data_IF_437661382183
#
_entry.id   IF_437661382183
#
_cell.length_a   1.000
_cell.length_b   1.000
_cell.length_c   1.000
_cell.angle_alpha   90.00
_cell.angle_beta   90.00
_cell.angle_gamma   90.00
#
_symmetry.space_group_name_H-M   'P 1'
#
loop_
_entity.id
_entity.type
_entity.pdbx_description
1 polymer ?
#
# COMPACT_ATOMS: atom_id res chain seq x y z
N UNK A 1 -26.97 -5.89 9.14
CA UNK A 1 -25.39 -6.99 9.03
C UNK A 1 -25.20 -7.06 10.53
N UNK A 2 -24.83 -8.33 11.02
CA UNK A 2 -24.64 -8.52 12.40
C UNK A 2 -23.12 -7.78 12.56
N UNK A 3 -22.79 -7.25 13.69
CA UNK A 3 -21.43 -6.78 14.27
C UNK A 3 -20.63 -7.56 14.05
N UNK A 4 -20.52 -8.92 13.67
CA UNK A 4 -19.54 -10.27 13.57
C UNK A 4 -18.87 -9.89 11.55
N UNK A 5 -20.00 -9.89 11.13
CA UNK A 5 -19.99 -9.86 9.57
C UNK A 5 -19.07 -8.44 9.14
N UNK A 6 -19.92 -7.32 10.08
CA UNK A 6 -18.58 -5.94 9.29
C UNK A 6 -17.49 -6.05 10.42
N UNK A 7 -16.96 -6.78 11.44
CA UNK A 7 -15.76 -6.51 11.65
C UNK A 7 -14.67 -7.46 11.18
N UNK A 8 -15.47 -8.78 10.47
CA UNK A 8 -14.56 -9.64 9.54
C UNK A 8 -14.62 -8.86 8.31
N UNK A 9 -15.56 -8.22 7.55
CA UNK A 9 -14.79 -7.35 6.16
C UNK A 9 -14.32 -6.32 6.82
N UNK A 10 -14.28 -5.80 7.89
CA UNK A 10 -12.89 -4.54 8.36
C UNK A 10 -11.52 -5.26 8.22
N UNK A 11 -11.40 -6.54 8.91
CA UNK A 11 -10.19 -6.72 8.74
C UNK A 11 -9.61 -7.68 8.01
N UNK A 12 -10.76 -7.79 7.10
CA UNK A 12 -9.67 -7.95 5.24
C UNK A 12 -9.69 -7.48 4.80
N UNK A 13 -10.69 -6.23 4.82
CA UNK A 13 -9.93 -4.59 3.74
C UNK A 13 -8.37 -4.08 4.66
N UNK A 14 -8.30 -4.00 5.71
CA UNK A 14 -7.24 -3.61 6.45
C UNK A 14 -5.66 -4.85 5.80
N UNK A 15 -6.18 -5.85 6.04
CA UNK A 15 -4.73 -6.92 5.68
C UNK A 15 -4.39 -6.76 4.37
N UNK A 16 -5.31 -6.68 3.24
CA UNK A 16 -5.38 -6.40 1.77
C UNK A 16 -4.51 -5.04 1.50
N UNK A 17 -5.19 -3.95 2.35
CA UNK A 17 -4.43 -2.69 2.44
C UNK A 17 -2.94 -2.98 2.79
N UNK A 18 -2.53 -3.26 3.97
CA UNK A 18 -1.52 -3.94 4.13
C UNK A 18 -0.36 -4.50 3.33
N UNK A 19 -0.86 -5.71 2.83
CA UNK A 19 -0.46 -5.96 1.51
C UNK A 19 -0.44 -5.11 0.41
N UNK A 20 -0.92 -4.39 0.17
CA UNK A 20 -0.99 -3.49 -0.74
C UNK A 20 0.38 -2.57 -0.78
N UNK A 21 0.14 -1.76 0.86
CA UNK A 21 1.21 -0.77 0.74
C UNK A 21 2.85 -1.75 1.18
N UNK A 22 2.86 -2.57 1.46
CA UNK A 22 4.59 -3.62 1.90
C UNK A 22 5.33 -3.64 0.56
N UNK A 23 4.84 -3.87 -0.62
CA UNK A 23 6.36 -4.25 -1.57
C UNK A 23 6.92 -2.59 -1.71
N UNK A 24 5.80 -1.43 -2.18
CA UNK A 24 6.40 -0.27 -2.63
C UNK A 24 7.20 0.42 -1.07
N UNK A 25 6.82 -0.12 -0.22
CA UNK A 25 7.43 0.44 0.58
C UNK A 25 9.15 -0.39 1.25
N UNK A 26 8.97 -1.15 1.45
CA UNK A 26 10.14 -2.49 1.37
C UNK A 26 10.97 -1.72 0.35
N UNK A 27 10.75 -1.58 -0.84
CA UNK A 27 11.54 -0.88 -2.04
C UNK A 27 12.10 0.28 -1.37
N UNK A 28 11.17 1.39 -1.48
CA UNK A 28 11.87 2.52 -0.57
C UNK A 28 12.54 2.59 0.60
N UNK A 29 12.46 1.76 1.80
CA UNK A 29 13.27 1.60 2.90
C UNK A 29 14.92 0.72 2.46
N UNK A 30 14.91 0.32 1.37
CA UNK A 30 16.23 -0.68 0.81
C UNK A 30 16.84 0.99 -0.04
N UNK A 31 16.26 0.90 -0.87
CA UNK A 31 16.75 2.67 -1.48
C UNK A 31 17.00 3.74 -0.64
N UNK A 32 15.91 4.39 0.15
CA UNK A 32 16.31 5.76 1.29
C UNK A 32 17.63 4.46 1.95
N UNK A 33 17.77 3.56 2.61
CA UNK A 33 18.74 3.00 3.39
C UNK A 33 20.16 3.19 2.51
N UNK A 34 20.63 3.02 1.06
CA UNK A 34 21.57 2.95 0.14
C UNK A 34 22.03 4.17 0.29
N UNK A 35 20.74 5.15 -0.12
CA UNK A 35 21.44 6.32 -0.02
C UNK A 35 21.75 7.23 1.14
N UNK A 36 21.45 7.25 2.05
CA UNK A 36 21.95 7.72 3.41
C UNK A 36 22.90 7.04 3.39
N UNK A 37 22.71 5.66 3.13
CA UNK A 37 25.11 5.35 3.78
C UNK A 37 25.99 6.77 2.25
N UNK A 38 25.23 6.59 1.09
CA UNK A 38 26.38 7.29 0.38
C UNK A 38 26.56 8.76 0.77
N UNK A 39 24.96 9.36 1.40
CA UNK A 39 24.88 10.76 1.89
C UNK A 39 26.21 11.07 2.86
N UNK A 40 26.02 10.12 3.97
CA UNK A 40 26.97 10.21 5.19
C UNK A 40 28.49 9.79 4.54
N UNK A 41 28.21 9.07 3.94
CA UNK A 41 30.00 8.56 2.91
C UNK A 41 30.76 10.02 2.50
N UNK A 42 30.36 10.67 1.83
CA UNK A 42 30.29 11.96 0.89
C UNK A 42 30.07 13.60 1.22
N UNK A 43 29.15 13.01 3.05
CA UNK A 43 28.89 14.44 3.36
C UNK A 43 27.75 15.43 2.77
N UNK A 44 27.59 14.65 1.85
CA UNK A 44 25.93 15.41 1.08
C UNK A 44 24.34 15.36 1.60
N UNK A 45 24.80 16.07 2.75
CA UNK A 45 23.58 16.12 3.77
C UNK A 45 21.82 17.34 2.96
N UNK A 46 22.02 17.01 1.83
CA UNK A 46 20.86 17.42 0.84
C UNK A 46 19.63 16.75 1.18
N UNK A 47 18.31 17.31 1.50
CA UNK A 47 17.21 16.42 2.05
C UNK A 47 16.33 16.27 0.66
N UNK A 48 16.45 17.30 -0.01
CA UNK A 48 15.52 16.82 -1.22
C UNK A 48 16.01 15.86 -2.03
N UNK A 49 16.98 14.98 -2.39
CA UNK A 49 17.51 14.41 -3.16
C UNK A 49 17.15 12.95 -3.14
N UNK A 50 17.33 12.18 -1.24
CA UNK A 50 16.77 11.35 -0.99
C UNK A 50 15.20 10.82 -0.86
N UNK A 51 14.72 12.04 -0.58
CA UNK A 51 12.97 12.00 -1.05
C UNK A 51 12.39 11.84 -2.28
N UNK A 52 13.87 12.70 -3.49
CA UNK A 52 13.24 12.60 -4.76
C UNK A 52 13.17 10.85 -5.09
N UNK A 53 14.35 10.45 -5.04
CA UNK A 53 14.51 9.20 -5.09
C UNK A 53 13.83 8.15 -4.39
N UNK A 54 13.50 7.99 -3.41
CA UNK A 54 12.07 7.77 -2.83
C UNK A 54 11.04 7.64 -3.49
N UNK A 55 10.25 8.85 -3.64
CA UNK A 55 9.35 8.94 -4.46
C UNK A 55 8.85 8.17 -5.93
N UNK A 56 10.26 8.63 -6.54
CA UNK A 56 10.45 7.67 -8.01
C UNK A 56 10.90 6.02 -7.91
N UNK A 57 11.14 5.84 -7.08
CA UNK A 57 11.23 4.09 -6.24
C UNK A 57 9.74 3.55 -6.52
N UNK A 58 8.98 3.93 -5.03
CA UNK A 58 7.78 4.13 -5.10
C UNK A 58 7.23 4.05 -6.29
N UNK A 59 6.99 4.99 -7.35
CA UNK A 59 5.97 5.20 -8.30
C UNK A 59 6.36 3.96 -9.34
N UNK A 60 7.47 3.77 -9.87
CA UNK A 60 8.04 2.87 -10.31
C UNK A 60 7.12 0.90 -9.73
N UNK A 61 7.39 0.88 -8.87
CA UNK A 61 6.57 -0.68 -7.80
C UNK A 61 5.26 -0.10 -8.36
N UNK A 62 4.60 0.94 -7.89
CA UNK A 62 3.18 0.97 -8.36
C UNK A 62 2.93 1.25 -9.73
N UNK A 63 3.39 1.37 -10.76
CA UNK A 63 3.60 1.47 -12.20
C UNK A 63 3.58 0.04 -12.61
N UNK A 64 4.39 -0.68 -12.04
CA UNK A 64 5.02 -1.88 -12.48
C UNK A 64 4.03 -3.25 -11.60
N UNK A 65 3.65 -2.83 -10.54
CA UNK A 65 2.56 -3.95 -9.59
C UNK A 65 1.32 -3.10 -9.39
N UNK A 66 0.85 -1.86 -9.46
CA UNK A 66 -0.37 -1.28 -8.58
C UNK A 66 -1.82 -2.24 -8.96
N UNK A 67 -1.81 -2.80 -10.39
CA UNK A 67 -2.74 -3.52 -10.26
C UNK A 67 -3.10 -4.71 -9.97
N UNK A 68 -2.19 -5.82 -10.12
CA UNK A 68 -1.82 -6.79 -9.27
C UNK A 68 -2.46 -6.86 -7.65
N UNK A 69 -1.69 -5.86 -7.40
CA UNK A 69 -1.33 -5.38 -5.27
C UNK A 69 -3.10 -4.70 -5.30
N UNK A 70 -3.78 -4.48 -6.12
CA UNK A 70 -5.09 -3.47 -6.23
C UNK A 70 -6.25 -4.67 -6.43
N UNK A 71 -5.90 -5.48 -7.12
CA UNK A 71 -7.29 -6.50 -7.41
C UNK A 71 -7.82 -7.13 -6.23
N UNK A 72 -6.90 -7.64 -5.13
CA UNK A 72 -8.07 -7.89 -4.18
C UNK A 72 -8.82 -6.68 -3.37
N UNK A 73 -8.03 -5.77 -3.36
CA UNK A 73 -8.59 -4.56 -2.39
C UNK A 73 -10.06 -4.28 -3.46
N UNK A 74 -9.89 -4.90 -4.66
CA UNK A 74 -11.09 -4.32 -5.20
C UNK A 74 -12.49 -5.21 -5.60
N UNK A 75 -12.04 -6.51 -5.90
CA UNK A 75 -12.84 -7.93 -5.09
C UNK A 75 -13.23 -7.41 -3.75
N UNK A 76 -12.49 -7.68 -2.02
CA UNK A 76 -12.99 -7.20 -1.07
C UNK A 76 -14.40 -5.90 -1.02
N UNK A 77 -13.77 -4.60 -1.92
CA UNK A 77 -14.79 -3.56 -1.89
C UNK A 77 -16.00 -3.80 -2.62
N UNK A 78 -15.86 -5.21 -3.57
CA UNK A 78 -17.25 -5.43 -4.62
C UNK A 78 -18.22 -6.31 -4.08
N UNK A 79 -17.31 -6.98 -2.92
CA UNK A 79 -18.41 -7.96 -2.19
C UNK A 79 -18.81 -7.03 -1.05
N UNK A 80 -18.43 -6.21 -0.30
CA UNK A 80 -18.93 -5.32 0.61
C UNK A 80 -19.95 -4.45 0.46
N UNK A 81 -20.07 -4.00 -0.87
CA UNK A 81 -20.54 -3.09 -1.10
C UNK A 81 -22.34 -3.98 -1.07
N UNK A 82 -22.17 -5.32 -2.61
CA UNK A 82 -23.04 -6.32 -2.64
C UNK A 82 -23.76 -7.01 -1.52
N UNK A 83 -22.94 -7.79 -0.48
CA UNK A 83 -23.89 -7.89 0.55
C UNK A 83 -24.58 -7.02 1.71
N UNK A 84 -23.88 -5.96 1.43
CA UNK A 84 -24.91 -4.50 2.05
C UNK A 84 -26.10 -4.26 1.24
N UNK A 85 -26.06 -4.06 0.20
CA UNK A 85 -27.08 -3.52 -0.68
C UNK A 85 -28.20 -4.82 -0.50
N UNK A 86 -27.71 -6.42 -0.27
CA UNK A 86 -28.43 -7.26 -0.56
C UNK A 86 -29.28 -7.29 1.32
N UNK A 87 -28.83 -6.88 2.24
CA UNK A 87 -29.48 -7.04 3.28
C UNK A 87 -30.77 -5.85 3.54
N UNK A 88 -30.47 -4.54 3.11
CA UNK A 88 -31.57 -3.05 2.51
C UNK A 88 -32.80 -3.77 2.07
N UNK A 89 -32.50 -4.77 1.50
CA UNK A 89 -33.68 -5.14 0.13
C UNK A 89 -34.66 -6.32 0.89
N UNK A 90 -34.13 -6.79 2.50
CA UNK A 90 -35.00 -8.51 2.80
C UNK A 90 -35.61 -7.69 4.43
#
# INVERSE_FOLDING_TARGET
MDDAVLSSALYQILYYTAVFVAPPLLVATIIAFIVGLFQAVTQIQEQTLPQTIKIFAIALVLLMFGSALAAPLYSASDKLFTDFYTYETR
#
